data_IF_481943223525
#
_entry.id   IF_481943223525
#
_cell.length_a   1.000
_cell.length_b   1.000
_cell.length_c   1.000
_cell.angle_alpha   90.00
_cell.angle_beta   90.00
_cell.angle_gamma   90.00
#
_symmetry.space_group_name_H-M   'P 1'
#
loop_
_entity.id
_entity.type
_entity.pdbx_description
1 polymer ?
#
# COMPACT_ATOMS: atom_id res chain seq x y z
N UNK A 1 19.01 -41.48 -41.50
CA UNK A 1 18.96 -41.91 -39.87
C UNK A 1 19.41 -40.67 -39.00
N UNK A 2 18.01 -40.17 -38.56
CA UNK A 2 17.84 -39.27 -37.55
C UNK A 2 18.32 -39.77 -36.30
N UNK A 3 19.35 -38.89 -35.88
CA UNK A 3 19.89 -38.98 -34.11
C UNK A 3 18.66 -39.11 -33.07
N UNK A 4 18.46 -39.74 -32.57
CA UNK A 4 17.55 -39.83 -31.25
C UNK A 4 18.65 -39.10 -30.18
N UNK A 5 18.39 -37.93 -30.18
CA UNK A 5 18.94 -37.46 -28.25
C UNK A 5 18.45 -37.88 -27.59
N UNK A 6 19.06 -38.82 -26.67
CA UNK A 6 18.75 -39.21 -25.30
C UNK A 6 18.81 -38.27 -23.93
N UNK A 7 17.90 -36.61 -24.82
CA UNK A 7 18.10 -35.79 -23.67
C UNK A 7 17.59 -36.07 -22.26
N UNK A 8 18.59 -36.43 -20.90
CA UNK A 8 17.93 -36.73 -19.82
C UNK A 8 17.09 -35.56 -19.43
N UNK A 9 15.67 -35.85 -19.24
CA UNK A 9 14.37 -35.19 -18.73
C UNK A 9 15.03 -34.00 -17.33
N UNK A 10 14.88 -32.64 -17.72
CA UNK A 10 15.17 -32.06 -16.39
C UNK A 10 13.95 -31.70 -15.60
N UNK A 11 14.15 -32.15 -14.34
CA UNK A 11 13.37 -31.95 -13.15
C UNK A 11 13.20 -30.57 -12.75
N UNK A 12 14.56 -29.22 -13.06
CA UNK A 12 14.29 -27.62 -12.87
C UNK A 12 13.69 -27.27 -13.44
N UNK A 13 12.84 -27.47 -14.58
CA UNK A 13 11.50 -26.43 -14.25
C UNK A 13 10.77 -26.60 -13.72
N UNK A 14 10.15 -27.95 -13.10
CA UNK A 14 9.33 -28.39 -12.47
C UNK A 14 9.27 -28.01 -11.13
N UNK A 15 10.69 -28.00 -10.47
CA UNK A 15 11.23 -26.91 -9.51
C UNK A 15 10.94 -25.69 -9.34
N UNK A 16 11.32 -25.22 -10.73
CA UNK A 16 11.63 -23.39 -10.80
C UNK A 16 9.52 -23.01 -10.86
N UNK A 17 9.05 -24.22 -11.45
CA UNK A 17 7.52 -23.66 -11.61
C UNK A 17 6.94 -23.72 -9.95
N UNK A 18 7.47 -24.83 -8.78
CA UNK A 18 6.89 -24.84 -7.67
C UNK A 18 7.30 -24.01 -6.82
N UNK A 19 8.58 -23.02 -7.30
CA UNK A 19 9.04 -22.70 -6.04
C UNK A 19 8.64 -20.90 -6.51
N UNK A 20 8.03 -20.86 -8.00
CA UNK A 20 7.06 -19.85 -8.28
C UNK A 20 5.63 -19.31 -7.93
N UNK A 21 5.38 -20.94 -7.70
CA UNK A 21 3.95 -21.20 -7.05
C UNK A 21 3.68 -20.47 -5.83
N UNK A 22 4.95 -20.88 -5.26
CA UNK A 22 4.50 -20.67 -3.61
C UNK A 22 5.33 -19.10 -3.03
N UNK A 23 6.12 -18.77 -4.25
CA UNK A 23 6.67 -17.42 -4.06
C UNK A 23 5.47 -16.46 -3.96
N UNK A 24 4.73 -16.79 -5.56
CA UNK A 24 3.53 -16.33 -5.90
C UNK A 24 1.98 -15.97 -4.73
N UNK A 25 1.97 -17.31 -4.33
CA UNK A 25 0.76 -17.40 -3.12
C UNK A 25 1.40 -16.68 -2.12
N UNK A 26 2.75 -16.70 -1.73
CA UNK A 26 3.31 -15.24 -0.45
C UNK A 26 2.66 -14.06 -0.98
N UNK A 27 2.94 -13.45 -2.20
CA UNK A 27 2.68 -12.21 -2.95
C UNK A 27 1.21 -12.36 -2.65
N UNK A 28 0.41 -13.13 -2.96
CA UNK A 28 -1.35 -12.85 -2.63
C UNK A 28 -1.46 -12.58 -1.38
N UNK A 29 -0.45 -13.29 -0.48
CA UNK A 29 -1.05 -13.66 1.16
C UNK A 29 -1.29 -11.93 1.14
N UNK A 30 0.39 -11.58 1.05
CA UNK A 30 0.49 -10.18 1.37
C UNK A 30 -0.03 -9.01 0.83
N UNK A 31 -0.33 -9.30 -0.34
CA UNK A 31 -0.40 -8.22 -1.51
C UNK A 31 -2.51 -8.02 -1.23
N UNK A 32 -3.10 -9.13 -0.79
CA UNK A 32 -4.29 -8.99 -1.23
C UNK A 32 -4.92 -8.60 0.15
N UNK A 33 -4.42 -9.75 1.60
CA UNK A 33 -4.75 -10.21 2.39
C UNK A 33 -3.82 -9.94 3.57
N UNK A 34 -3.54 -8.74 3.43
CA UNK A 34 -2.14 -8.53 4.68
C UNK A 34 -2.82 -8.80 6.48
N UNK A 35 -1.53 -9.37 6.14
CA UNK A 35 -1.37 -9.44 7.67
C UNK A 35 -1.46 -8.17 9.00
N UNK A 36 -2.12 -8.57 10.22
CA UNK A 36 -1.94 -7.28 10.97
C UNK A 36 -0.71 -6.74 11.38
N UNK A 37 0.73 -7.48 11.60
CA UNK A 37 2.06 -6.95 11.21
C UNK A 37 2.23 -6.11 10.05
N UNK A 38 1.63 -6.31 8.85
CA UNK A 38 1.72 -5.90 7.44
C UNK A 38 1.17 -4.53 7.86
N UNK A 39 -0.16 -4.84 7.93
CA UNK A 39 -1.02 -3.57 7.98
C UNK A 39 -0.53 -2.35 9.09
N UNK A 40 0.32 -2.82 10.02
CA UNK A 40 0.80 -1.85 10.85
C UNK A 40 1.96 -1.17 10.47
N UNK A 41 2.89 -1.82 9.36
CA UNK A 41 4.00 -1.54 8.70
C UNK A 41 3.27 -0.40 7.71
N UNK A 42 2.84 -0.99 7.19
CA UNK A 42 1.72 -0.64 5.40
C UNK A 42 0.33 0.05 5.65
N UNK A 43 0.06 0.86 6.72
CA UNK A 43 -0.98 1.33 6.82
C UNK A 43 -1.88 1.77 5.29
N UNK A 44 -3.15 1.37 5.21
CA UNK A 44 -4.12 1.40 4.20
C UNK A 44 -4.63 3.02 4.28
N UNK A 45 -4.78 3.23 5.48
CA UNK A 45 -5.01 4.96 6.12
C UNK A 45 -4.88 5.09 7.24
N UNK A 46 -4.45 6.35 6.88
CA UNK A 46 -4.03 7.10 7.85
C UNK A 46 -5.09 8.39 8.32
N UNK A 47 -5.19 7.78 9.82
CA UNK A 47 -6.04 9.12 10.26
C UNK A 47 -5.61 9.85 10.56
N UNK A 48 -5.47 11.15 10.41
CA UNK A 48 -4.76 12.69 10.92
C UNK A 48 -6.10 13.20 12.38
N UNK A 49 -5.50 13.26 13.42
CA UNK A 49 -6.02 12.84 14.53
C UNK A 49 -5.54 14.87 15.22
N UNK A 50 -6.13 15.71 15.89
CA UNK A 50 -6.07 16.71 16.90
C UNK A 50 -5.60 16.39 18.40
N UNK A 51 -4.67 17.22 18.72
CA UNK A 51 -4.22 16.41 20.18
C UNK A 51 -4.77 17.37 20.86
N UNK A 52 -5.50 18.64 20.91
CA UNK A 52 -5.96 19.55 21.23
C UNK A 52 -7.02 20.32 20.62
N UNK A 53 -8.58 20.61 21.34
CA UNK A 53 -9.54 20.96 20.92
C UNK A 53 -9.26 22.58 20.93
N UNK A 54 -10.05 23.25 19.58
CA UNK A 54 -9.61 24.26 18.68
C UNK A 54 -10.99 24.52 17.65
N UNK A 55 -10.66 25.88 17.24
CA UNK A 55 -10.83 26.19 16.02
C UNK A 55 -10.26 26.03 14.94
N UNK A 56 -10.75 25.35 13.93
CA UNK A 56 -10.21 25.22 12.54
C UNK A 56 -10.10 26.76 11.72
N UNK A 57 -8.75 27.27 11.43
CA UNK A 57 -8.30 28.35 10.56
C UNK A 57 -8.71 28.20 9.71
N UNK A 58 -7.76 27.15 9.34
CA UNK A 58 -7.75 26.79 7.48
C UNK A 58 -7.44 25.52 7.43
N UNK A 59 -8.28 25.30 5.93
CA UNK A 59 -7.76 23.70 5.62
C UNK A 59 -6.90 23.95 4.32
N UNK A 60 -5.68 23.54 4.06
CA UNK A 60 -5.04 24.07 2.97
C UNK A 60 -4.86 22.47 1.77
N UNK A 61 -5.57 21.77 2.04
CA UNK A 61 -5.87 20.58 1.49
C UNK A 61 -7.22 20.14 0.86
N UNK A 62 -7.10 19.85 -0.73
CA UNK A 62 -8.64 19.06 -1.04
C UNK A 62 -9.00 17.30 -1.23
N UNK A 63 -9.97 17.19 -0.96
CA UNK A 63 -10.30 15.47 -0.68
C UNK A 63 -9.34 15.44 -2.71
N UNK A 64 -8.86 14.21 -2.54
CA UNK A 64 -8.12 13.70 -3.76
C UNK A 64 -6.69 14.37 -3.96
N UNK A 65 -5.97 15.57 -2.82
CA UNK A 65 -5.38 15.91 -3.41
C UNK A 65 -3.61 15.29 -3.06
N UNK A 66 -2.42 14.84 -3.88
CA UNK A 66 -1.51 14.40 -3.39
C UNK A 66 -0.79 15.59 -3.08
N UNK A 67 -0.27 14.79 -1.25
CA UNK A 67 0.11 15.65 0.03
C UNK A 67 1.50 14.65 -0.18
N UNK A 68 2.70 15.78 0.21
CA UNK A 68 4.08 14.94 0.91
C UNK A 68 4.28 14.77 1.91
N UNK A 69 4.87 14.31 2.49
CA UNK A 69 5.26 14.18 3.64
C UNK A 69 5.18 15.30 4.41
N UNK A 70 5.14 15.64 5.50
CA UNK A 70 5.47 17.01 6.14
C UNK A 70 4.29 18.63 5.56
N UNK A 71 3.55 18.51 4.55
CA UNK A 71 3.26 18.55 4.28
C UNK A 71 2.20 19.57 5.41
N UNK A 72 1.49 21.12 5.54
CA UNK A 72 0.35 21.01 6.18
C UNK A 72 -0.59 20.69 5.57
N UNK A 73 -1.87 20.07 6.54
CA UNK A 73 -3.16 19.59 6.35
C UNK A 73 -4.20 20.95 6.77
N UNK A 74 -3.89 20.98 7.99
CA UNK A 74 -5.23 22.18 8.76
C UNK A 74 -4.24 22.72 9.70
N UNK A 75 -4.24 24.32 9.81
CA UNK A 75 -3.92 25.47 10.48
C UNK A 75 -5.37 25.36 11.49
N UNK A 76 -5.08 25.14 12.97
CA UNK A 76 -6.18 24.91 14.30
C UNK A 76 -5.75 26.06 15.32
N UNK A 77 -6.56 26.80 15.47
CA UNK A 77 -6.56 27.77 16.63
C UNK A 77 -7.01 27.31 18.02
N UNK A 78 -6.08 27.03 18.63
CA UNK A 78 -5.89 26.09 20.16
C UNK A 78 -6.73 27.41 21.12
N UNK A 79 -7.51 26.41 21.82
CA UNK A 79 -8.54 27.72 22.86
C UNK A 79 -7.29 27.92 23.65
N UNK A 80 -6.53 27.70 23.70
CA UNK A 80 -5.19 28.32 24.98
C UNK A 80 -4.73 29.56 24.55
N UNK A 81 -4.86 29.80 23.34
CA UNK A 81 -3.98 31.16 22.44
C UNK A 81 -2.97 30.52 21.78
N UNK A 82 -2.69 29.38 21.39
CA UNK A 82 -1.93 28.69 20.33
C UNK A 82 -2.46 28.56 19.01
N UNK A 83 -0.67 27.92 18.13
CA UNK A 83 -1.80 27.66 16.52
C UNK A 83 -1.10 26.44 16.39
N UNK A 84 -1.85 24.94 16.22
CA UNK A 84 -1.57 23.94 15.76
C UNK A 84 -1.59 23.77 14.63
N UNK A 85 -0.27 23.15 13.55
CA UNK A 85 -0.27 22.76 12.48
C UNK A 85 -0.53 21.79 12.31
N UNK A 86 -1.51 20.67 11.54
CA UNK A 86 -1.48 19.40 11.11
C UNK A 86 -0.79 19.11 10.03
N UNK A 87 0.24 18.46 9.90
CA UNK A 87 1.36 18.27 8.93
C UNK A 87 1.50 16.40 8.76
N UNK A 88 1.50 15.76 7.49
CA UNK A 88 1.00 14.31 7.34
C UNK A 88 2.41 13.81 7.55
N UNK A 89 2.19 13.10 7.94
CA UNK A 89 3.40 12.12 8.30
C UNK A 89 3.91 11.43 7.15
N UNK A 90 3.49 11.08 6.02
CA UNK A 90 3.78 10.40 5.21
C UNK A 90 3.34 10.86 3.75
N UNK A 91 3.97 10.79 2.33
CA UNK A 91 3.01 10.79 1.27
C UNK A 91 2.40 10.05 1.25
N UNK A 92 1.02 10.16 0.34
CA UNK A 92 -0.66 10.11 -0.44
C UNK A 92 -0.76 10.76 -0.72
N UNK A 93 -2.61 10.36 -0.94
CA UNK A 93 -3.55 11.20 -1.49
C UNK A 93 -4.40 11.05 -0.36
N UNK A 94 -5.28 12.60 0.32
CA UNK A 94 -6.68 12.93 1.01
C UNK A 94 -7.28 12.09 0.67
N UNK A 95 -8.01 11.73 1.62
CA UNK A 95 -9.20 10.50 1.02
C UNK A 95 -10.83 11.38 0.83
N UNK A 96 -10.24 11.94 2.47
CA UNK A 96 -11.33 12.82 2.95
C UNK A 96 -11.45 13.43 4.04
N UNK A 97 -11.94 15.24 3.54
CA UNK A 97 -11.95 16.09 5.11
C UNK A 97 -13.25 16.13 5.65
N UNK A 98 -12.78 15.56 7.29
CA UNK A 98 -14.09 15.55 7.77
C UNK A 98 -14.35 17.09 8.88
N UNK A 99 -13.59 17.91 8.27
CA UNK A 99 -14.15 19.47 9.21
C UNK A 99 -13.52 20.59 7.97
N UNK A 100 -14.43 21.44 8.14
CA UNK A 100 -14.43 22.73 7.27
C UNK A 100 -13.61 23.93 8.20
N UNK A 101 -13.07 25.10 7.22
CA UNK A 101 -12.90 26.36 7.95
C UNK A 101 -14.06 26.79 8.85
N UNK A 102 -13.52 27.59 9.92
CA UNK A 102 -14.17 27.90 11.45
C UNK A 102 -14.85 26.93 12.43
N UNK A 103 -14.77 25.37 11.91
CA UNK A 103 -15.24 24.18 12.71
C UNK A 103 -15.01 24.33 14.04
N UNK A 104 -15.53 24.23 14.89
CA UNK A 104 -15.18 23.61 16.51
C UNK A 104 -14.73 22.40 16.60
N UNK A 105 -13.15 21.70 16.46
CA UNK A 105 -12.97 20.62 16.79
C UNK A 105 -12.71 20.06 18.64
N UNK A 106 -12.82 18.43 18.63
CA UNK A 106 -12.62 18.27 20.21
C UNK A 106 -11.14 17.67 19.78
N UNK A 107 -10.87 17.34 20.86
CA UNK A 107 -9.82 16.33 21.69
C UNK A 107 -9.77 15.36 20.42
N UNK A 108 -9.06 14.53 20.06
CA UNK A 108 -8.66 13.27 19.31
C UNK A 108 -9.92 13.11 18.02
N UNK A 109 -10.17 14.20 17.62
CA UNK A 109 -11.32 14.46 16.28
C UNK A 109 -10.13 14.10 15.26
N UNK A 110 -10.83 13.33 14.28
CA UNK A 110 -9.99 13.06 12.84
C UNK A 110 -10.53 13.89 12.28
N UNK A 111 -9.40 14.88 11.85
CA UNK A 111 -9.39 16.33 11.31
C UNK A 111 -9.43 15.71 9.16
N UNK A 112 -8.68 14.85 9.09
CA UNK A 112 -8.87 14.21 7.34
C UNK A 112 -7.71 12.95 7.55
N UNK A 113 -8.75 11.85 6.40
CA UNK A 113 -8.43 10.81 6.55
C UNK A 113 -7.84 10.74 5.22
N UNK A 114 -6.71 9.94 5.17
CA UNK A 114 -5.30 10.40 4.12
C UNK A 114 -5.34 8.64 3.57
N UNK A 115 -5.02 8.65 2.34
CA UNK A 115 -4.53 7.32 1.64
C UNK A 115 -3.27 7.12 1.62
N UNK A 116 -2.31 6.39 1.85
CA UNK A 116 -1.26 6.35 1.38
C UNK A 116 -0.28 5.96 0.17
N UNK A 117 0.19 6.30 -0.44
CA UNK A 117 0.74 5.54 -1.75
C UNK A 117 1.38 4.26 -2.03
N UNK A 118 0.26 3.70 -2.18
CA UNK A 118 0.37 1.84 -1.91
C UNK A 118 1.76 1.51 -3.11
N UNK A 119 2.64 1.61 -2.73
CA UNK A 119 3.51 1.47 -3.68
C UNK A 119 3.86 -0.38 -2.99
N UNK A 120 3.99 -0.65 -1.86
CA UNK A 120 4.30 -2.64 -1.42
C UNK A 120 2.55 -2.92 -1.69
N UNK A 121 1.86 -2.42 -2.15
CA UNK A 121 0.34 -3.22 -2.16
C UNK A 121 0.87 -3.70 -3.57
N UNK A 122 0.61 -2.37 -4.61
CA UNK A 122 0.53 -2.48 -6.06
C UNK A 122 1.96 -3.54 -6.48
N UNK A 123 3.27 -3.58 -5.67
CA UNK A 123 4.33 -4.50 -5.89
C UNK A 123 4.02 -5.57 -5.74
N UNK A 124 3.40 -5.78 -4.37
CA UNK A 124 3.43 -7.52 -4.37
C UNK A 124 2.03 -8.03 -5.24
N UNK A 125 1.16 -6.98 -5.57
CA UNK A 125 0.34 -8.04 -6.45
C UNK A 125 0.56 -8.10 -8.19
N UNK A 126 1.43 -7.38 -8.78
CA UNK A 126 1.96 -7.43 -9.93
C UNK A 126 3.36 -8.36 -10.01
N UNK A 127 4.34 -8.71 -8.72
CA UNK A 127 4.93 -10.09 -8.52
C UNK A 127 4.22 -10.90 -8.65
N UNK A 128 2.88 -10.97 -7.97
CA UNK A 128 1.83 -12.81 -7.94
C UNK A 128 1.74 -12.73 -9.19
N UNK A 129 1.19 -12.16 -10.03
CA UNK A 129 0.88 -12.11 -11.00
C UNK A 129 2.46 -12.60 -12.54
N UNK A 130 3.21 -12.00 -11.99
CA UNK A 130 4.81 -12.07 -12.71
C UNK A 130 5.15 -13.51 -12.62
N UNK A 131 4.83 -13.60 -11.11
CA UNK A 131 5.37 -15.28 -10.64
C UNK A 131 4.21 -16.46 -11.15
N UNK A 132 3.05 -16.06 -11.34
CA UNK A 132 1.97 -17.13 -11.92
C UNK A 132 2.25 -16.98 -13.63
N UNK A 133 2.37 -16.44 -13.99
CA UNK A 133 2.78 -16.66 -15.44
C UNK A 133 4.63 -17.04 -15.66
N UNK A 134 5.31 -16.86 -14.82
CA UNK A 134 6.26 -17.78 -15.34
C UNK A 134 6.55 -18.73 -14.62
N UNK A 135 5.74 -19.54 -13.74
CA UNK A 135 5.18 -20.72 -12.91
C UNK A 135 4.15 -21.67 -14.14
N UNK A 136 3.39 -20.83 -15.27
CA UNK A 136 2.74 -21.05 -16.07
C UNK A 136 4.32 -22.01 -17.17
N UNK A 137 4.68 -20.68 -18.05
CA UNK A 137 5.45 -21.05 -18.87
C UNK A 137 6.83 -22.10 -17.98
N UNK A 138 7.53 -22.15 -17.22
CA UNK A 138 7.92 -23.41 -16.32
C UNK A 138 7.07 -24.28 -16.40
N UNK A 139 6.12 -24.81 -16.29
CA UNK A 139 5.30 -25.89 -16.75
C UNK A 139 4.79 -26.42 -17.77
N UNK A 140 5.00 -25.73 -18.28
CA UNK A 140 4.51 -25.98 -19.94
C UNK A 140 5.87 -26.28 -20.85
N UNK A 141 6.87 -25.73 -20.04
CA UNK A 141 8.10 -26.03 -20.98
C UNK A 141 8.40 -27.53 -20.37
N UNK A 142 8.32 -27.93 -19.21
CA UNK A 142 8.18 -28.88 -18.54
C UNK A 142 7.38 -30.35 -19.27
N UNK A 143 6.05 -29.83 -19.53
CA UNK A 143 5.32 -30.73 -19.98
C UNK A 143 5.70 -31.18 -21.66
N UNK A 144 6.34 -30.33 -22.30
CA UNK A 144 7.12 -30.59 -23.73
C UNK A 144 7.89 -31.33 -23.90
N UNK A 145 9.04 -31.18 -22.84
CA UNK A 145 10.47 -31.60 -22.64
C UNK A 145 10.22 -33.07 -22.15
N UNK A 146 9.31 -33.46 -21.69
CA UNK A 146 8.98 -34.81 -20.93
C UNK A 146 8.69 -35.72 -22.24
#
# INVERSE_FOLDING_TARGET
MARKFNVPGTSDFLVWAVILLALGAWCVKDGWFPSEATLKKHPREVKMKTDLPGLVKDVFVKPCELVREGQPVARILLTTNGEQMIRTPIQGYIANTHVQKNDLVNRDQVVATMTPEDTFYSFNKSLAVLALLGALVCAVIHLLVR
#
